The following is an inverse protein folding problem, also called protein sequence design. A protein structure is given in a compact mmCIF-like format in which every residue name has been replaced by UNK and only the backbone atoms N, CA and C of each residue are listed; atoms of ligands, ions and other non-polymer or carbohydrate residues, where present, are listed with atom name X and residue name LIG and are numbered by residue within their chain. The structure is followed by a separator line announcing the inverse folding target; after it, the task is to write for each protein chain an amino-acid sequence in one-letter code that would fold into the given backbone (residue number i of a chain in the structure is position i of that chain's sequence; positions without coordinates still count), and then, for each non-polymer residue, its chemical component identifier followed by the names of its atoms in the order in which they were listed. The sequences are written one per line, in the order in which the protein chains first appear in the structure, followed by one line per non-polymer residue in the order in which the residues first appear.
data_IF_277291818502
#
_entry.id   IF_277291818502
#
_cell.length_a   1.000
_cell.length_b   1.000
_cell.length_c   1.000
_cell.angle_alpha   90.00
_cell.angle_beta   90.00
_cell.angle_gamma   90.00
#
_symmetry.space_group_name_H-M   'P 1'
#
loop_
_entity.id
_entity.type
_entity.pdbx_description
1 polymer ?
#
# COMPACT_ATOMS: atom_id res chain seq x y z
N UNK A 1 25.10 -11.98 6.66
CA UNK A 1 24.15 -12.37 5.80
C UNK A 1 24.56 -10.43 5.49
N UNK A 2 24.66 -9.91 4.18
CA UNK A 2 24.74 -8.31 3.74
C UNK A 2 23.12 -7.75 4.06
N UNK A 3 23.29 -6.49 5.27
CA UNK A 3 22.68 -5.91 5.86
C UNK A 3 21.78 -5.32 4.39
N UNK A 4 22.64 -4.56 3.31
CA UNK A 4 21.90 -4.09 2.34
C UNK A 4 20.70 -5.06 1.04
N UNK A 5 21.30 -6.54 0.74
CA UNK A 5 21.15 -7.62 0.53
C UNK A 5 19.13 -7.68 0.89
N UNK A 6 19.63 -7.78 2.51
CA UNK A 6 18.23 -8.16 3.24
C UNK A 6 17.10 -7.32 3.59
N UNK A 7 17.84 -5.38 3.24
CA UNK A 7 17.16 -4.60 3.11
C UNK A 7 16.24 -4.30 1.63
N UNK A 8 16.96 -5.20 0.49
CA UNK A 8 16.18 -4.83 -0.69
C UNK A 8 15.23 -6.22 -0.83
N UNK A 9 15.72 -7.47 -0.32
CA UNK A 9 15.02 -8.50 -0.21
C UNK A 9 13.48 -8.12 0.82
N UNK A 10 13.54 -7.57 1.56
CA UNK A 10 12.34 -7.15 2.65
C UNK A 10 11.66 -5.58 1.47
N UNK A 11 12.38 -4.95 0.89
CA UNK A 11 11.36 -4.38 0.01
C UNK A 11 10.69 -4.89 -0.90
N UNK A 12 11.33 -6.38 -1.70
CA UNK A 12 10.46 -6.83 -2.27
C UNK A 12 9.14 -7.72 -1.82
N UNK A 13 9.50 -8.03 -0.38
CA UNK A 13 8.72 -8.41 0.34
C UNK A 13 7.71 -7.49 0.52
N UNK A 14 7.71 -6.61 0.69
CA UNK A 14 6.77 -5.34 0.95
C UNK A 14 5.67 -5.19 -0.42
N UNK A 15 6.64 -4.96 -1.85
CA UNK A 15 5.82 -4.85 -2.46
C UNK A 15 5.13 -5.91 -3.45
N UNK A 16 5.38 -7.31 -3.02
CA UNK A 16 4.61 -8.38 -3.10
C UNK A 16 3.88 -8.17 -2.60
N UNK A 17 3.73 -7.93 -1.06
CA UNK A 17 2.20 -7.94 0.03
C UNK A 17 1.49 -6.82 -0.47
N UNK A 18 1.84 -5.59 -0.85
CA UNK A 18 1.13 -4.74 -1.56
C UNK A 18 0.27 -4.96 -3.02
N UNK A 19 0.99 -5.91 -3.29
CA UNK A 19 0.69 -6.41 -4.69
C UNK A 19 -0.64 -7.41 -4.28
N UNK A 20 -0.70 -8.43 -3.84
CA UNK A 20 -1.18 -9.39 -3.00
C UNK A 20 -2.47 -8.36 -2.62
N UNK A 21 -2.44 -7.77 -1.62
CA UNK A 21 -3.64 -6.70 -1.40
C UNK A 21 -4.15 -6.15 -2.17
N UNK A 22 -3.84 -5.85 -3.52
CA UNK A 22 -4.22 -4.32 -4.24
C UNK A 22 -5.18 -6.03 -5.13
N UNK A 23 -4.84 -6.90 -5.51
CA UNK A 23 -5.32 -7.76 -6.22
C UNK A 23 -6.38 -8.11 -5.26
N UNK A 24 -6.57 -8.76 -4.09
CA UNK A 24 -7.88 -9.05 -3.30
C UNK A 24 -8.49 -7.79 -2.92
N UNK A 25 -8.25 -6.35 -2.48
CA UNK A 25 -8.90 -5.56 -2.12
C UNK A 25 -9.54 -4.86 -3.47
N UNK A 26 -8.80 -4.66 -4.66
CA UNK A 26 -8.74 -3.98 -5.36
C UNK A 26 -9.50 -4.59 -6.63
N UNK A 27 -9.08 -5.18 -7.54
CA UNK A 27 -8.97 -5.68 -9.10
C UNK A 27 -9.85 -6.90 -8.55
N UNK A 28 -9.72 -7.74 -7.91
CA UNK A 28 -11.41 -8.48 -7.43
C UNK A 28 -12.31 -8.61 -7.76
N UNK A 29 -12.72 -7.34 -6.88
CA UNK A 29 -13.94 -6.58 -6.44
C UNK A 29 -14.30 -5.93 -7.70
N UNK A 30 -13.50 -5.44 -8.49
CA UNK A 30 -13.97 -4.67 -9.81
C UNK A 30 -14.56 -5.43 -10.81
N UNK A 31 -13.46 -6.56 -10.94
CA UNK A 31 -14.10 -7.69 -11.96
C UNK A 31 -15.73 -8.38 -11.86
N UNK A 32 -15.79 -8.35 -10.04
CA UNK A 32 -17.08 -8.83 -10.07
C UNK A 32 -17.96 -7.95 -10.20
N UNK A 33 -17.69 -6.57 -9.97
CA UNK A 33 -18.68 -5.87 -10.47
C UNK A 33 -18.98 -5.54 -11.95
N UNK A 34 -18.06 -5.25 -12.42
CA UNK A 34 -18.00 -5.56 -13.87
C UNK A 34 -18.59 -6.68 -14.41
N UNK A 35 -18.28 -8.04 -13.73
CA UNK A 35 -19.63 -9.49 -14.42
C UNK A 35 -20.94 -8.81 -13.76
N UNK A 36 -21.39 -8.33 -13.30
CA UNK A 36 -22.35 -7.87 -12.36
C UNK A 36 -23.31 -9.04 -11.42
N UNK A 37 -22.57 -8.57 -10.58
CA UNK A 37 -22.72 -9.93 -9.15
C UNK A 37 -23.55 -8.98 -8.37
N UNK A 38 -24.25 -9.81 -7.97
CA UNK A 38 -26.14 -9.04 -7.10
C UNK A 38 -25.20 -8.70 -5.71
N UNK A 39 -24.32 -8.71 -5.43
CA UNK A 39 -23.40 -8.34 -4.11
C UNK A 39 -22.39 -8.67 -4.10
N UNK A 40 -21.39 -6.89 -3.43
CA UNK A 40 -20.32 -7.25 -3.29
C UNK A 40 -19.43 -6.79 -2.30
N UNK A 41 -18.91 -7.56 -1.42
CA UNK A 41 -18.24 -7.54 0.16
C UNK A 41 -16.79 -7.18 -0.15
N UNK A 42 -16.53 -5.65 -0.12
CA UNK A 42 -15.29 -5.34 0.36
C UNK A 42 -14.78 -4.86 1.46
N UNK A 43 -13.58 -5.45 1.65
CA UNK A 43 -13.26 -5.02 3.37
C UNK A 43 -12.02 -3.67 2.78
N UNK A 44 -12.02 -2.83 2.78
CA UNK A 44 -11.40 -1.23 2.48
C UNK A 44 -10.10 -1.25 3.81
N UNK A 45 -10.32 -1.98 4.38
CA UNK A 45 -9.21 -1.65 5.31
C UNK A 45 -7.82 -1.98 5.07
N UNK A 46 -7.62 -2.92 3.96
CA UNK A 46 -6.59 -3.85 3.35
C UNK A 46 -5.70 -2.35 2.38
N UNK A 47 -7.02 -1.37 2.07
CA UNK A 47 -6.43 -0.84 0.58
C UNK A 47 -5.74 0.51 0.87
N UNK A 48 -5.87 1.21 2.29
CA UNK A 48 -4.32 1.88 3.66
C UNK A 48 -3.39 1.30 3.71
N UNK A 49 -3.26 0.18 3.29
CA UNK A 49 -1.71 -0.67 3.19
C UNK A 49 -1.22 -0.89 2.14
N UNK A 50 -1.47 -0.57 1.11
CA UNK A 50 -1.28 -0.97 -0.15
C UNK A 50 -0.17 0.25 -0.92
N UNK A 51 -0.64 1.59 -0.78
CA UNK A 51 0.57 1.82 -0.96
C UNK A 51 1.74 2.35 -0.12
N UNK A 52 1.32 1.92 1.25
CA UNK A 52 2.79 1.63 2.27
C UNK A 52 3.15 0.51 1.74
N UNK A 53 2.77 -0.47 1.25
CA UNK A 53 3.58 -2.08 1.01
C UNK A 53 4.27 -1.05 -0.50
N UNK A 54 4.07 -0.65 -0.84
CA UNK A 54 4.58 0.04 -2.73
C UNK A 54 5.56 1.04 -2.17
N UNK A 55 5.25 2.04 -1.48
CA UNK A 55 6.56 3.28 -1.28
C UNK A 55 7.50 2.65 -0.34
N UNK A 56 7.09 1.78 1.05
CA UNK A 56 8.42 1.63 1.70
C UNK A 56 9.37 0.87 0.90
N UNK A 57 8.27 -0.45 0.03
CA UNK A 57 8.78 -1.83 -0.85
C UNK A 57 10.02 -1.26 -1.75
N UNK A 58 9.53 -0.29 -2.80
CA UNK A 58 10.31 0.62 -3.50
C UNK A 58 11.75 1.06 -3.01
N UNK A 59 11.21 2.08 -2.01
CA UNK A 59 12.24 2.85 -1.14
C UNK A 59 13.43 1.89 -0.43
N UNK A 60 12.97 0.46 0.09
CA UNK A 60 14.37 -0.61 0.55
C UNK A 60 14.48 -1.17 -0.93
N UNK A 61 13.89 -1.65 -2.07
CA UNK A 61 14.58 -2.24 -3.14
C UNK A 61 16.09 -0.94 -3.76
N UNK A 62 15.31 0.04 -4.15
CA UNK A 62 16.43 0.99 -4.58
C UNK A 62 17.22 1.24 -3.59
N UNK A 63 16.62 2.25 -2.74
CA UNK A 63 17.76 2.46 -1.22
C UNK A 63 18.52 1.54 -0.28
N UNK A 64 18.31 0.65 -0.57
CA UNK A 64 19.06 -0.58 0.39
C UNK A 64 18.96 -0.13 1.85
N UNK A 65 20.04 -0.45 2.48
CA UNK A 65 20.26 -0.24 3.78
C UNK A 65 19.95 1.70 4.14
N UNK A 66 20.55 2.14 2.84
CA UNK A 66 20.51 3.56 3.42
C UNK A 66 18.73 3.98 3.44
N UNK A 67 17.90 3.14 2.93
CA UNK A 67 16.90 3.49 2.86
C UNK A 67 15.90 3.43 4.58
N UNK A 68 16.69 2.99 5.40
CA UNK A 68 16.55 3.05 6.81
C UNK A 68 16.95 4.15 7.27
N UNK A 69 17.93 4.66 7.18
CA UNK A 69 18.91 6.08 7.96
C UNK A 69 18.09 7.07 7.64
N UNK A 70 16.98 7.23 6.03
CA UNK A 70 16.23 7.98 5.45
C UNK A 70 14.62 7.89 6.36
N UNK A 71 14.33 6.63 6.10
CA UNK A 71 13.00 6.66 7.22
C UNK A 71 13.15 6.53 8.45
N UNK A 72 13.99 6.50 9.34
CA UNK A 72 13.91 5.82 10.79
C UNK A 72 15.37 6.71 10.81
N UNK A 73 15.47 7.39 12.56
CA UNK A 73 16.63 8.12 13.15
C UNK A 73 17.71 6.82 13.69
N UNK A 74 18.91 6.48 13.54
CA UNK A 74 19.86 5.38 13.72
C UNK A 74 19.83 5.39 15.34
N UNK A 75 19.76 4.75 15.95
CA UNK A 75 19.29 4.10 17.34
C UNK A 75 18.10 4.01 17.87
N UNK A 76 17.43 4.65 17.23
CA UNK A 76 15.65 5.40 17.85
C UNK A 76 14.51 4.22 16.75
N UNK A 77 13.56 3.97 18.03
CA UNK A 77 12.39 3.49 17.09
C UNK A 77 11.55 4.62 16.20
N UNK A 78 12.28 6.22 16.27
CA UNK A 78 11.65 7.13 16.04
C UNK A 78 11.86 7.39 14.15
N UNK A 79 11.02 7.88 13.83
CA UNK A 79 11.20 8.29 12.10
C UNK A 79 11.46 9.77 12.66
N UNK A 80 12.19 9.84 10.99
CA UNK A 80 12.95 11.08 10.15
C UNK A 80 11.55 11.82 10.12
N UNK A 81 11.91 13.38 10.12
CA UNK A 81 11.49 14.55 9.39
C UNK A 81 10.88 13.64 7.51
N UNK A 82 11.84 13.17 7.36
CA UNK A 82 11.70 12.64 5.88
C UNK A 82 10.31 11.42 5.82
N UNK A 83 10.43 10.36 6.93
CA UNK A 83 9.86 8.82 7.47
C UNK A 83 8.51 9.48 7.65
N UNK A 84 8.26 10.28 8.38
CA UNK A 84 6.80 10.90 8.32
C UNK A 84 6.54 11.32 7.08
N UNK A 85 7.22 12.93 6.54
CA UNK A 85 6.88 12.74 5.22
C UNK A 85 6.24 11.73 4.30
N UNK A 86 7.10 10.90 4.22
CA UNK A 86 6.80 9.60 3.24
C UNK A 86 5.63 8.72 3.77
N UNK A 87 5.27 8.67 5.22
CA UNK A 87 4.60 8.11 5.98
C UNK A 87 3.21 8.93 5.68
N UNK A 88 3.07 10.02 5.85
CA UNK A 88 2.09 10.81 5.79
C UNK A 88 1.07 10.83 3.85
N UNK A 89 2.50 10.86 3.28
CA UNK A 89 2.54 10.86 1.78
C UNK A 89 1.62 9.50 1.17
N UNK A 90 2.18 8.08 1.72
CA UNK A 90 1.11 7.13 1.80
C UNK A 90 0.01 7.22 2.22
N UNK A 91 -0.20 7.56 3.64
CA UNK A 91 -1.44 7.76 4.23
C UNK A 91 -2.15 8.34 3.10
N UNK A 92 -2.23 9.70 2.92
CA UNK A 92 -3.13 10.61 1.79
C UNK A 92 -3.36 9.85 0.30
N UNK A 93 -2.03 9.53 0.02
CA UNK A 93 -2.87 8.02 -1.63
C UNK A 93 -3.47 7.30 -1.11
N UNK A 94 -3.24 6.80 -0.38
CA UNK A 94 -4.23 5.38 0.93
C UNK A 94 -5.45 6.06 0.46
N UNK A 95 -6.18 7.07 1.39
CA UNK A 95 -6.96 8.10 1.24
C UNK A 95 -7.95 8.66 -0.38
N UNK A 96 -6.97 8.77 -1.36
CA UNK A 96 -7.22 9.09 -2.48
C UNK A 96 -7.36 7.52 -3.67
N UNK A 97 -7.05 6.74 -3.22
CA UNK A 97 -7.50 5.84 -3.47
C UNK A 97 -8.52 5.06 -3.10
N UNK A 98 -8.80 5.06 -1.69
CA UNK A 98 -10.03 4.76 -1.23
C UNK A 98 -11.31 5.69 -1.83
N UNK A 99 -11.21 6.94 -1.81
CA UNK A 99 -11.96 7.49 -2.72
C UNK A 99 -12.18 7.12 -4.23
N UNK A 100 -11.18 7.33 -4.51
CA UNK A 100 -11.75 6.89 -6.41
C UNK A 100 -12.14 5.68 -6.49
N UNK A 101 -11.61 4.48 -5.60
CA UNK A 101 -12.26 3.26 -5.60
C UNK A 101 -14.00 3.07 -5.22
N UNK A 102 -14.57 3.77 -4.23
CA UNK A 102 -15.38 4.01 -3.93
C UNK A 102 -16.84 4.75 -4.60
N UNK A 103 -16.04 5.71 -6.10
CA UNK A 103 -16.25 6.43 -6.28
C UNK A 103 -17.19 5.04 -7.86
N UNK A 104 -16.10 4.73 -7.94
CA UNK A 104 -16.11 3.76 -9.30
C UNK A 104 -17.15 2.70 -8.83
N UNK A 105 -16.92 2.37 -7.82
CA UNK A 105 -18.22 1.26 -7.34
C UNK A 105 -19.25 1.94 -7.17
N UNK A 106 -19.66 2.88 -6.74
CA UNK A 106 -20.86 3.59 -6.35
C UNK A 106 -21.34 4.12 -7.89
N UNK A 107 -20.52 4.34 -9.27
CA UNK A 107 -21.01 4.66 -10.53
C UNK A 107 -21.53 3.31 -11.26
N UNK A 108 -21.61 2.24 -10.57
CA UNK A 108 -21.81 0.90 -11.06
C UNK A 108 -22.87 0.30 -10.20
N UNK A 109 -23.78 1.05 -9.35
CA UNK A 109 -24.78 0.89 -8.28
C UNK A 109 -24.77 0.60 -7.39
N UNK A 110 -23.52 -0.28 -6.81
CA UNK A 110 -23.43 -0.63 -5.57
C UNK A 110 -23.00 0.08 -4.75
N UNK A 111 -23.24 0.33 -3.26
CA UNK A 111 -23.79 0.82 -2.66
C UNK A 111 -22.72 0.20 -1.22
N UNK A 112 -21.81 0.64 -0.21
CA UNK A 112 -21.04 0.26 0.31
C UNK A 112 -22.03 -0.26 1.56
N UNK A 113 -22.24 -1.81 2.21
CA UNK A 113 -23.29 -2.01 3.00
C UNK A 113 -22.97 -1.38 4.53
#
# INVERSE_FOLDING_TARGET
MNRDLLARGAGVGLVALGGLITYWAVVQPLQLAQSGAAEISFELRGLFLVPWGFIFGLLYIFGGEKADTLVRQEGQPRFTKWGWVISIGSAAIGALVYWWFTTQIAAMGYVQA
#
